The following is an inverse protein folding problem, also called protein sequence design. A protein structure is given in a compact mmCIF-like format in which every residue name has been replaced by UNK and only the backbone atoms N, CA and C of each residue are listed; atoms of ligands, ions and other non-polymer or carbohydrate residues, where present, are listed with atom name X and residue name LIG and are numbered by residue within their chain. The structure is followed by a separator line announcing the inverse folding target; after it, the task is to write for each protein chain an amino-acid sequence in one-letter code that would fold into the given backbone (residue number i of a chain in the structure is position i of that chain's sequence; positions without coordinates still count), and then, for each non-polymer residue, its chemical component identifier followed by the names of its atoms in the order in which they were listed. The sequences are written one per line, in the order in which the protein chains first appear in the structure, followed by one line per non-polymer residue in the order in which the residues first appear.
data_IF_607515211199
#
_entry.id   IF_607515211199
#
_cell.length_a   1.000
_cell.length_b   1.000
_cell.length_c   1.000
_cell.angle_alpha   90.00
_cell.angle_beta   90.00
_cell.angle_gamma   90.00
#
_symmetry.space_group_name_H-M   'P 1'
#
loop_
_entity.id
_entity.type
_entity.pdbx_description
1 polymer ?
#
# COMPACT_ATOMS: atom_id res chain seq x y z
N UNK A 1 -20.31 -20.44 -3.76
CA UNK A 1 -20.12 -19.50 -4.01
C UNK A 1 -20.83 -18.51 -2.69
N UNK A 2 -19.56 -18.21 -1.53
CA UNK A 2 -20.37 -17.19 -0.75
C UNK A 2 -20.95 -15.91 -0.76
N UNK A 3 -21.76 -15.34 -0.29
CA UNK A 3 -22.59 -14.58 -1.00
C UNK A 3 -21.23 -13.24 0.08
N UNK A 4 -21.14 -12.05 -0.46
CA UNK A 4 -20.50 -11.19 0.14
C UNK A 4 -20.73 -9.82 -0.22
N UNK A 5 -20.43 -8.85 0.53
CA UNK A 5 -20.69 -6.99 0.42
C UNK A 5 -19.73 -6.54 0.95
N UNK A 6 -19.46 -4.79 0.26
CA UNK A 6 -18.75 -4.32 1.11
C UNK A 6 -19.15 -3.50 1.94
N UNK A 7 -18.83 -2.89 3.01
CA UNK A 7 -18.68 -2.00 3.72
C UNK A 7 -18.53 -0.67 3.07
N UNK A 8 -19.32 0.10 2.41
CA UNK A 8 -18.60 0.95 2.15
C UNK A 8 -17.94 2.39 2.54
N UNK A 9 -18.09 2.52 4.04
CA UNK A 9 -17.97 3.40 4.65
C UNK A 9 -15.90 2.71 4.43
N UNK A 10 -15.91 1.46 5.20
CA UNK A 10 -14.28 1.06 5.29
C UNK A 10 -13.61 1.47 3.52
N UNK A 11 -14.62 0.58 2.44
CA UNK A 11 -14.11 1.32 1.38
C UNK A 11 -13.08 2.71 0.97
N UNK A 12 -14.64 3.26 1.59
CA UNK A 12 -13.67 4.93 1.43
C UNK A 12 -12.08 5.27 2.34
N UNK A 13 -12.40 4.61 3.52
CA UNK A 13 -11.52 4.54 4.16
C UNK A 13 -10.06 4.26 4.09
N UNK A 14 -10.47 3.14 3.20
CA UNK A 14 -9.63 2.40 2.15
C UNK A 14 -8.57 3.45 1.48
N UNK A 15 -9.37 4.22 0.79
CA UNK A 15 -8.69 5.26 -0.40
C UNK A 15 -8.17 6.52 0.29
N UNK A 16 -8.75 7.19 1.52
CA UNK A 16 -8.55 8.12 2.18
C UNK A 16 -7.28 7.74 2.60
N UNK A 17 -7.05 6.81 3.48
CA UNK A 17 -5.45 6.42 3.84
C UNK A 17 -4.36 6.21 2.99
N UNK A 18 -5.26 5.68 1.82
CA UNK A 18 -4.53 5.11 0.60
C UNK A 18 -3.35 6.63 -0.11
N UNK A 19 -4.23 7.80 -0.03
CA UNK A 19 -4.13 8.65 -0.49
C UNK A 19 -3.32 9.78 0.68
N UNK A 20 -3.49 9.60 1.84
CA UNK A 20 -2.68 10.53 3.08
C UNK A 20 -1.60 9.84 2.98
N UNK A 21 -0.85 8.44 2.63
CA UNK A 21 0.31 8.08 2.95
C UNK A 21 0.66 8.31 1.41
N UNK A 22 0.47 8.11 0.43
CA UNK A 22 1.06 8.82 -0.85
C UNK A 22 1.52 9.96 -0.86
N UNK A 23 0.34 10.75 -0.46
CA UNK A 23 0.78 12.22 -0.24
C UNK A 23 2.07 12.95 0.21
N UNK A 24 1.80 11.98 1.37
CA UNK A 24 3.23 12.05 2.79
C UNK A 24 4.43 11.80 1.91
N UNK A 25 4.24 10.56 1.09
CA UNK A 25 5.38 9.75 0.59
C UNK A 25 5.69 10.81 -0.74
N UNK A 26 4.87 11.35 -1.51
CA UNK A 26 5.14 12.49 -2.49
C UNK A 26 5.62 13.55 -1.85
N UNK A 27 5.56 14.48 -0.40
CA UNK A 27 6.36 15.71 -0.08
C UNK A 27 7.23 14.44 0.52
N UNK A 28 7.88 13.54 1.05
CA UNK A 28 9.08 13.39 1.54
C UNK A 28 10.33 12.95 0.30
N UNK A 29 9.70 12.31 -0.78
CA UNK A 29 10.72 12.57 -1.91
C UNK A 29 10.76 13.96 -3.01
N UNK A 30 9.90 14.77 -2.59
CA UNK A 30 10.44 16.50 -3.40
C UNK A 30 11.91 16.90 -2.98
N UNK A 31 12.45 17.11 -3.98
CA UNK A 31 13.81 17.50 -3.93
C UNK A 31 14.86 16.77 -3.51
N UNK A 32 14.55 15.32 -3.61
CA UNK A 32 15.12 14.44 -2.91
C UNK A 32 16.44 14.31 -3.70
N UNK A 33 16.74 14.66 -4.86
CA UNK A 33 17.44 14.80 -5.86
C UNK A 33 19.02 15.52 -5.74
N UNK A 34 18.70 16.59 -4.73
CA UNK A 34 19.06 18.23 -4.26
C UNK A 34 19.81 17.68 -3.37
N UNK A 35 19.72 16.25 -2.27
CA UNK A 35 20.18 15.73 -1.04
C UNK A 35 21.48 15.48 -1.25
N UNK A 36 22.21 16.07 -1.43
CA UNK A 36 24.35 15.44 -1.83
C UNK A 36 24.32 14.56 -1.03
N UNK A 37 24.01 14.96 0.38
CA UNK A 37 24.65 14.07 1.61
C UNK A 37 23.67 13.03 1.74
N UNK A 38 24.52 11.61 1.32
CA UNK A 38 24.12 10.03 1.34
C UNK A 38 23.47 10.42 2.82
N UNK A 39 23.73 10.28 4.04
CA UNK A 39 23.49 10.01 5.30
C UNK A 39 21.79 10.23 5.09
N UNK A 40 21.32 11.92 4.80
CA UNK A 40 19.96 12.24 4.85
C UNK A 40 19.32 11.95 3.45
N UNK A 41 19.86 11.91 2.30
CA UNK A 41 19.15 11.08 1.60
C UNK A 41 18.68 9.85 1.83
N UNK A 42 19.45 8.59 2.32
CA UNK A 42 18.97 7.12 2.62
C UNK A 42 17.65 7.32 3.80
N UNK A 43 17.86 8.37 5.15
CA UNK A 43 17.33 8.45 5.72
C UNK A 43 15.66 9.14 5.27
N UNK A 44 15.59 9.90 4.45
CA UNK A 44 14.46 10.43 3.81
C UNK A 44 13.86 9.15 2.88
N UNK A 45 14.51 8.47 2.23
CA UNK A 45 14.22 6.90 1.37
C UNK A 45 13.78 6.08 2.28
N UNK A 46 14.04 5.79 3.13
CA UNK A 46 13.65 4.96 4.33
C UNK A 46 12.31 5.74 5.25
N UNK A 47 12.08 6.58 5.34
CA UNK A 47 10.79 7.33 5.66
C UNK A 47 9.91 7.19 4.51
N UNK A 48 10.23 7.50 3.47
CA UNK A 48 9.22 7.36 2.02
C UNK A 48 8.68 6.23 1.78
N UNK A 49 9.67 5.16 2.05
CA UNK A 49 9.43 3.55 1.89
C UNK A 49 8.47 3.01 2.82
N UNK A 50 8.64 3.54 4.09
CA UNK A 50 8.05 3.17 5.22
C UNK A 50 6.36 3.94 4.82
N UNK A 51 6.30 4.83 5.00
CA UNK A 51 4.71 5.72 4.68
C UNK A 51 4.33 5.52 3.25
N UNK A 52 5.19 4.96 2.09
CA UNK A 52 3.95 4.17 1.32
C UNK A 52 3.74 2.88 1.35
N UNK A 53 4.85 1.93 1.98
CA UNK A 53 4.57 0.45 2.10
C UNK A 53 3.58 0.20 2.83
N UNK A 54 3.73 0.82 4.07
CA UNK A 54 2.99 0.35 5.36
C UNK A 54 1.50 1.38 5.51
N UNK A 55 1.89 2.77 5.09
CA UNK A 55 0.88 3.63 5.18
C UNK A 55 -0.45 3.86 3.75
N UNK A 56 0.70 3.58 2.48
CA UNK A 56 -0.63 3.98 1.71
C UNK A 56 -1.15 2.65 1.30
N UNK A 57 0.01 1.23 1.12
CA UNK A 57 -0.26 0.18 0.65
C UNK A 57 -0.81 -0.96 1.43
N UNK A 58 -0.35 -1.38 2.45
CA UNK A 58 -0.61 -2.17 3.48
C UNK A 58 -1.79 -1.62 4.26
N UNK A 59 -1.52 -0.74 4.90
CA UNK A 59 -2.98 -0.18 5.63
C UNK A 59 -4.01 -0.24 5.05
N UNK A 60 -3.92 0.57 3.60
CA UNK A 60 -5.15 0.12 2.57
C UNK A 60 -5.55 -0.81 2.50
N UNK A 61 -4.83 -1.87 2.10
CA UNK A 61 -5.56 -3.25 2.14
C UNK A 61 -6.16 -3.78 3.01
N UNK A 62 -5.70 -3.89 3.77
CA UNK A 62 -6.19 -4.51 5.39
C UNK A 62 -7.61 -3.96 5.73
N UNK A 63 -7.94 -2.52 5.17
CA UNK A 63 -8.81 -1.72 5.57
C UNK A 63 -10.09 -2.06 4.50
N UNK A 64 -9.35 -2.27 3.10
CA UNK A 64 -10.39 -2.91 2.38
C UNK A 64 -10.70 -4.10 2.26
N UNK A 65 -9.85 -5.36 3.29
CA UNK A 65 -10.16 -6.60 3.56
C UNK A 65 -11.01 -6.66 4.87
N UNK A 66 -11.29 -5.88 5.71
CA UNK A 66 -11.98 -5.41 6.55
C UNK A 66 -13.43 -4.86 6.02
N UNK A 67 -13.34 -3.87 5.08
CA UNK A 67 -14.42 -4.21 4.27
C UNK A 67 -15.76 -5.41 3.61
N UNK A 68 -14.92 -6.27 3.32
CA UNK A 68 -15.34 -7.46 3.18
C UNK A 68 -16.89 -8.03 4.08
N UNK A 69 -17.61 -7.91 4.13
CA UNK A 69 -18.47 -8.52 4.56
C UNK A 69 -19.15 -9.72 4.40
N UNK A 70 -18.49 -11.52 5.09
CA UNK A 70 -19.12 -12.34 4.51
C UNK A 70 -19.16 -12.74 5.97
N UNK A 71 -20.48 -14.04 5.43
CA UNK A 71 -20.98 -14.72 6.67
C UNK A 71 -20.51 -15.61 6.98
N UNK A 72 -19.19 -15.45 7.53
CA UNK A 72 -17.86 -16.50 7.83
C UNK A 72 -16.75 -15.72 8.91
N UNK A 73 -16.57 -16.34 9.95
CA UNK A 73 -15.83 -15.91 10.55
C UNK A 73 -13.77 -15.72 9.62
N UNK A 74 -13.48 -14.11 9.83
CA UNK A 74 -12.35 -14.17 8.85
C UNK A 74 -11.21 -13.65 10.13
N UNK A 75 -10.67 -14.58 10.52
CA UNK A 75 -8.86 -14.07 10.88
C UNK A 75 -8.00 -13.87 10.10
N UNK A 76 -6.67 -13.66 11.02
CA UNK A 76 -5.59 -13.08 10.19
C UNK A 76 -4.20 -13.97 10.81
N UNK A 77 -3.43 -14.40 9.77
CA UNK A 77 -2.28 -15.55 10.07
C UNK A 77 -1.32 -14.31 10.26
N UNK A 78 -0.81 -13.36 11.53
CA UNK A 78 0.52 -13.13 11.81
C UNK A 78 1.35 -13.09 11.32
N UNK A 79 2.11 -13.81 11.42
CA UNK A 79 2.99 -13.92 10.62
C UNK A 79 3.25 -13.37 9.03
N UNK A 80 2.07 -14.07 8.48
CA UNK A 80 2.01 -13.44 7.08
C UNK A 80 1.72 -12.13 6.50
N UNK A 81 1.00 -11.47 7.63
CA UNK A 81 0.29 -10.21 8.00
C UNK A 81 1.32 -9.35 7.75
N UNK A 82 2.52 -9.64 9.06
CA UNK A 82 3.48 -8.75 8.76
C UNK A 82 5.12 -9.25 7.87
N UNK A 83 4.84 -10.30 7.48
CA UNK A 83 5.83 -10.65 6.54
C UNK A 83 5.20 -9.89 5.25
N UNK A 84 4.05 -9.49 4.81
CA UNK A 84 3.25 -8.71 3.86
C UNK A 84 3.83 -7.46 4.09
N UNK A 85 3.65 -6.52 5.15
CA UNK A 85 3.72 -5.07 5.53
C UNK A 85 5.80 -5.12 4.59
N UNK A 86 5.89 -5.73 5.30
CA UNK A 86 8.04 -5.64 5.29
C UNK A 86 8.26 -5.86 3.63
N UNK A 87 7.51 -6.77 2.82
CA UNK A 87 7.41 -6.94 1.88
C UNK A 87 7.17 -6.08 0.93
N UNK A 88 5.74 -4.52 1.05
CA UNK A 88 5.63 -3.51 0.78
C UNK A 88 6.64 -2.24 1.11
N UNK A 89 7.43 -2.75 1.93
CA UNK A 89 8.15 -1.65 2.57
C UNK A 89 9.27 -2.28 1.82
N UNK A 90 9.89 -3.29 1.72
CA UNK A 90 11.58 -3.64 0.94
C UNK A 90 11.22 -2.96 -0.38
N UNK A 91 10.11 -3.08 -1.44
CA UNK A 91 9.60 -3.40 -2.72
C UNK A 91 9.71 -1.67 -2.85
N UNK A 92 8.93 -0.80 -2.03
CA UNK A 92 9.10 0.70 -2.36
C UNK A 92 10.36 1.17 -2.07
N UNK A 93 11.07 1.03 -1.09
CA UNK A 93 12.56 0.72 -0.93
C UNK A 93 13.36 1.36 -1.99
N UNK A 94 13.34 -0.53 -2.23
CA UNK A 94 14.16 -0.33 -4.12
C UNK A 94 13.49 0.33 -4.97
N UNK A 95 12.37 0.34 -5.46
CA UNK A 95 11.83 1.26 -6.20
C UNK A 95 12.53 2.53 -6.35
N UNK A 96 11.97 3.17 -4.84
CA UNK A 96 12.80 4.73 -4.34
C UNK A 96 14.15 4.94 -4.48
N UNK A 97 14.69 4.34 -4.24
CA UNK A 97 16.14 4.41 -4.20
C UNK A 97 16.73 3.64 -5.81
N UNK A 98 16.25 3.13 -6.64
CA UNK A 98 16.53 3.48 -7.91
C UNK A 98 16.66 4.39 -9.15
N UNK A 99 15.79 4.84 -8.36
CA UNK A 99 14.80 6.25 -9.00
C UNK A 99 15.49 7.95 -8.24
N UNK A 100 15.70 7.42 -7.45
CA UNK A 100 16.51 8.51 -6.26
C UNK A 100 17.76 9.04 -6.99
N UNK A 101 18.46 8.74 -7.63
CA UNK A 101 20.09 9.31 -8.47
C UNK A 101 19.67 10.10 -9.41
N UNK A 102 19.04 10.51 -9.99
CA UNK A 102 18.57 11.49 -11.10
C UNK A 102 19.29 10.84 -12.48
N UNK A 103 19.13 9.63 -12.53
CA UNK A 103 18.95 8.97 -13.81
C UNK A 103 17.76 8.83 -14.13
N UNK A 104 17.33 10.00 -15.69
CA UNK A 104 16.67 9.73 -16.34
C UNK A 104 16.05 9.12 -17.01
N UNK A 105 16.47 7.55 -17.16
CA UNK A 105 16.69 6.61 -18.05
C UNK A 105 14.91 5.89 -17.91
N UNK A 106 14.12 6.24 -19.05
CA UNK A 106 13.04 5.51 -19.05
C UNK A 106 12.78 4.12 -18.55
N UNK A 107 14.35 3.38 -19.29
CA UNK A 107 14.89 1.88 -18.85
C UNK A 107 14.67 1.94 -17.31
N UNK A 108 15.21 2.82 -16.30
CA UNK A 108 15.62 2.50 -15.19
C UNK A 108 13.82 2.68 -14.50
N UNK A 109 13.20 3.52 -15.03
CA UNK A 109 11.80 4.18 -14.65
C UNK A 109 10.87 2.79 -14.58
N UNK A 110 11.27 1.78 -15.95
CA UNK A 110 10.24 0.90 -16.17
C UNK A 110 10.85 -0.16 -15.31
N UNK A 111 11.75 -0.40 -15.20
CA UNK A 111 12.64 -1.84 -14.00
C UNK A 111 12.07 -1.29 -12.97
N UNK A 112 12.19 -0.30 -12.04
CA UNK A 112 12.28 -0.11 -11.10
C UNK A 112 10.75 -0.45 -10.68
N UNK A 113 9.85 0.20 -11.58
CA UNK A 113 8.71 0.50 -11.21
C UNK A 113 7.54 -0.91 -11.56
N UNK A 114 8.33 -2.23 -12.07
CA UNK A 114 8.26 -3.26 -12.39
C UNK A 114 8.19 -4.10 -11.57
N UNK A 115 9.64 -3.90 -10.91
CA UNK A 115 10.44 -4.35 -9.32
C UNK A 115 9.42 -4.18 -8.36
N UNK A 116 8.47 -2.91 -8.27
CA UNK A 116 7.66 -2.34 -7.15
C UNK A 116 6.56 -2.82 -7.30
N UNK A 117 5.94 -2.75 -8.41
CA UNK A 117 4.87 -3.98 -8.79
C UNK A 117 4.68 -5.12 -8.59
N UNK A 118 5.55 -5.67 -8.73
CA UNK A 118 4.93 -7.09 -8.35
C UNK A 118 5.16 -7.18 -7.05
N UNK A 119 6.59 -6.26 -5.82
CA UNK A 119 6.55 -6.40 -4.74
C UNK A 119 4.82 -6.17 -4.00
N UNK A 120 4.04 -4.73 -4.81
CA UNK A 120 2.90 -4.63 -4.35
C UNK A 120 2.02 -5.62 -4.67
N UNK A 121 2.00 -6.42 -5.70
CA UNK A 121 1.45 -7.42 -5.70
C UNK A 121 1.48 -8.53 -4.77
N UNK A 122 2.64 -8.87 -4.33
CA UNK A 122 3.28 -10.33 -3.78
C UNK A 122 2.21 -9.75 -2.82
N UNK A 123 2.91 -8.48 -2.17
CA UNK A 123 2.28 -7.91 -0.54
C UNK A 123 0.52 -8.23 -0.62
N UNK A 124 0.01 -8.19 -1.37
CA UNK A 124 -1.29 -8.15 -1.48
C UNK A 124 -2.05 -9.79 -1.54
N UNK A 125 -1.84 -10.44 -2.32
CA UNK A 125 -1.62 -11.96 -2.32
C UNK A 125 -1.40 -12.26 -1.38
N UNK A 126 0.04 -12.15 -0.70
CA UNK A 126 0.57 -12.80 0.55
C UNK A 126 -0.44 -12.27 2.13
N UNK A 127 -1.11 -11.12 1.87
CA UNK A 127 -2.10 -10.25 2.87
C UNK A 127 -3.19 -11.50 2.54
N UNK A 128 -4.02 -11.76 1.49
CA UNK A 128 -4.92 -12.29 0.77
C UNK A 128 -4.46 -13.94 1.96
N UNK A 129 -2.94 -14.34 1.40
CA UNK A 129 -3.05 -15.79 2.05
C UNK A 129 -3.16 -15.61 3.29
N UNK A 130 -2.78 -14.56 4.42
CA UNK A 130 -3.19 -14.38 5.58
C UNK A 130 -4.30 -14.87 5.98
N UNK A 131 -5.40 -15.11 5.45
CA UNK A 131 -6.77 -15.38 5.64
C UNK A 131 -7.18 -15.97 5.99
N UNK A 132 -7.64 -16.49 7.57
CA UNK A 132 -8.32 -17.72 8.06
C UNK A 132 -9.63 -18.06 8.00
N UNK A 133 -10.58 -18.52 7.17
CA UNK A 133 -11.29 -18.40 7.31
C UNK A 133 -12.01 -20.07 6.96
N UNK A 134 -13.31 -20.53 7.12
CA UNK A 134 -13.54 -21.62 6.58
C UNK A 134 -14.03 -21.92 5.21
N UNK A 135 -13.47 -21.38 4.64
CA UNK A 135 -13.28 -21.14 2.78
C UNK A 135 -11.94 -21.36 2.31
N UNK A 136 -12.06 -21.96 0.73
CA UNK A 136 -10.55 -21.91 0.50
C UNK A 136 -11.05 -20.67 -0.84
N UNK A 137 -9.79 -20.00 -0.95
CA UNK A 137 -10.28 -18.92 -2.33
C UNK A 137 -9.36 -19.66 -3.74
N UNK A 138 -10.02 -19.39 -4.62
CA UNK A 138 -9.43 -19.87 -5.64
C UNK A 138 -9.87 -18.36 -6.57
N UNK A 139 -8.45 -18.66 -7.03
CA UNK A 139 -8.55 -16.91 -7.97
C UNK A 139 -8.72 -17.19 -9.74
N UNK A 140 -8.91 -16.44 -9.98
CA UNK A 140 -9.35 -16.40 -11.77
C UNK A 140 -7.99 -15.85 -12.30
N UNK A 141 -7.22 -16.05 -12.83
CA UNK A 141 -5.37 -16.10 -13.21
C UNK A 141 -5.79 -15.19 -14.40
N UNK A 142 -6.66 -14.57 -14.76
CA UNK A 142 -6.72 -13.68 -16.05
C UNK A 142 -7.22 -12.28 -15.11
N UNK A 143 -7.87 -12.36 -14.22
CA UNK A 143 -8.42 -11.43 -13.69
C UNK A 143 -7.27 -10.85 -12.09
N UNK A 144 -6.56 -11.57 -12.05
CA UNK A 144 -5.27 -11.87 -11.05
C UNK A 144 -4.08 -11.47 -11.81
N UNK A 145 -3.92 -11.79 -12.85
CA UNK A 145 -2.66 -11.02 -14.21
C UNK A 145 -3.06 -9.59 -13.99
N UNK A 146 -4.31 -9.18 -15.02
CA UNK A 146 -4.81 -8.01 -14.55
C UNK A 146 -4.74 -6.78 -13.32
N UNK A 147 -4.44 -7.34 -12.10
CA UNK A 147 -4.19 -6.69 -10.91
C UNK A 147 -2.84 -6.63 -10.74
N UNK A 148 -2.02 -7.37 -10.88
CA UNK A 148 -0.73 -7.58 -11.27
C UNK A 148 -0.21 -6.36 -12.23
N UNK A 149 -0.60 -6.32 -13.86
CA UNK A 149 -0.33 -5.37 -14.24
C UNK A 149 -0.58 -4.07 -13.83
N UNK A 150 -1.95 -3.61 -13.33
CA UNK A 150 -2.49 -2.85 -12.93
C UNK A 150 -1.04 -1.88 -11.72
N UNK A 151 -0.95 -2.93 -10.79
CA UNK A 151 -0.10 -2.70 -9.93
C UNK A 151 1.62 -2.41 -10.40
N UNK A 152 2.01 -2.98 -11.70
CA UNK A 152 2.91 -2.42 -12.34
C UNK A 152 3.04 -1.00 -12.41
N UNK A 153 1.80 -1.23 -13.33
CA UNK A 153 1.46 0.54 -14.09
C UNK A 153 1.05 1.65 -12.96
N UNK A 154 0.82 1.34 -11.87
CA UNK A 154 0.34 2.10 -10.91
C UNK A 154 2.31 2.39 -10.03
N UNK A 155 2.63 1.25 -9.80
CA UNK A 155 4.44 1.95 -9.59
C UNK A 155 5.35 2.78 -10.29
N UNK A 156 5.04 2.26 -11.33
CA UNK A 156 5.96 3.19 -12.62
C UNK A 156 5.12 5.14 -12.51
N UNK A 157 3.85 4.82 -11.96
CA UNK A 157 3.49 6.25 -12.50
C UNK A 157 3.98 6.93 -10.88
N UNK A 158 3.47 6.05 -9.93
CA UNK A 158 4.34 6.51 -8.90
C UNK A 158 5.54 6.86 -8.71
N UNK A 159 6.23 6.35 -9.40
CA UNK A 159 7.83 6.80 -9.40
C UNK A 159 8.22 7.83 -10.09
N UNK A 160 7.29 7.52 -11.25
CA UNK A 160 7.83 9.06 -12.31
C UNK A 160 7.13 10.04 -11.79
N UNK A 161 5.89 10.42 -10.49
CA UNK A 161 5.80 11.55 -9.76
C UNK A 161 6.77 11.49 -8.69
N UNK A 162 6.96 11.01 -7.81
CA UNK A 162 8.14 10.77 -6.71
C UNK A 162 9.55 11.58 -6.84
N UNK A 163 9.55 11.41 -8.32
CA UNK A 163 10.87 12.04 -8.95
C UNK A 163 10.26 13.30 -9.45
N UNK A 164 9.48 13.78 -9.88
CA UNK A 164 9.17 15.19 -10.44
C UNK A 164 9.30 16.42 -8.87
N UNK A 165 10.20 17.16 -9.24
CA UNK A 165 9.69 18.49 -8.03
C UNK A 165 8.23 18.70 -8.18
N UNK A 166 7.72 18.56 -7.24
CA UNK A 166 6.37 19.09 -6.88
C UNK A 166 5.60 19.89 -6.35
N UNK A 167 4.61 21.18 -6.63
CA UNK A 167 4.09 21.90 -6.03
C UNK A 167 3.44 21.11 -4.72
N UNK A 168 2.73 21.39 -3.88
CA UNK A 168 1.89 20.52 -3.05
C UNK A 168 0.46 20.47 -3.40
N UNK A 169 0.53 21.15 -4.24
CA UNK A 169 -0.77 20.52 -5.37
C UNK A 169 -0.74 19.70 -5.62
N UNK A 170 -0.02 19.84 -6.49
CA UNK A 170 0.70 18.58 -7.33
C UNK A 170 0.80 17.55 -6.73
N UNK A 171 1.72 17.48 -5.79
CA UNK A 171 1.71 16.02 -4.99
C UNK A 171 0.51 15.63 -4.10
N UNK A 172 -0.50 16.60 -4.13
CA UNK A 172 -1.92 16.07 -3.73
C UNK A 172 -2.61 15.60 -4.69
N UNK A 173 -2.30 16.32 -6.33
CA UNK A 173 -3.48 15.58 -7.41
C UNK A 173 -2.94 14.21 -7.65
N UNK A 174 -0.86 13.99 -7.16
CA UNK A 174 -0.59 12.88 -7.17
C UNK A 174 -1.18 11.66 -6.39
N UNK A 175 -0.90 12.10 -5.32
CA UNK A 175 -1.58 11.43 -4.36
C UNK A 175 -3.14 10.79 -4.64
N UNK A 176 -4.08 11.42 -5.05
CA UNK A 176 -5.52 10.85 -5.44
C UNK A 176 -5.47 10.12 -6.43
N UNK A 177 -4.80 10.41 -7.22
CA UNK A 177 -4.10 9.60 -8.80
C UNK A 177 -3.72 7.76 -7.84
N UNK A 178 -2.67 8.04 -7.60
CA UNK A 178 -2.07 7.00 -6.62
C UNK A 178 -2.63 6.33 -5.86
N UNK A 179 -3.50 6.72 -4.85
CA UNK A 179 -4.65 5.82 -3.72
C UNK A 179 -5.59 5.62 -4.62
N UNK A 180 -6.53 6.09 -5.53
CA UNK A 180 -7.21 5.31 -6.86
C UNK A 180 -6.33 4.51 -7.38
N UNK A 181 -4.84 4.02 -7.88
CA UNK A 181 -4.73 3.05 -8.73
C UNK A 181 -4.27 1.76 -7.57
N UNK A 182 -3.92 2.28 -6.59
CA UNK A 182 -3.68 1.27 -5.82
C UNK A 182 -4.87 0.67 -4.87
N UNK A 183 -5.96 1.08 -4.90
CA UNK A 183 -7.07 0.98 -4.28
C UNK A 183 -7.94 0.03 -5.56
N UNK A 184 -7.20 0.52 -6.42
CA UNK A 184 -7.96 -0.40 -8.32
C UNK A 184 -7.43 -1.76 -8.09
N UNK A 185 -6.03 -1.64 -7.84
CA UNK A 185 -5.34 -2.78 -7.66
C UNK A 185 -5.83 -3.91 -6.66
N UNK A 186 -6.32 -3.38 -5.74
CA UNK A 186 -6.58 -4.28 -4.70
C UNK A 186 -8.02 -5.08 -4.74
N UNK A 187 -9.42 -4.09 -5.29
CA UNK A 187 -10.46 -4.18 -5.40
C UNK A 187 -10.50 -5.14 -7.15
N UNK A 188 -9.67 -4.96 -8.02
CA UNK A 188 -9.30 -6.16 -8.91
C UNK A 188 -8.76 -7.48 -8.27
N UNK A 189 -8.52 -7.05 -7.69
CA UNK A 189 -7.15 -8.60 -7.17
C UNK A 189 -8.79 -9.19 -6.21
N UNK A 190 -9.44 -8.52 -5.16
CA UNK A 190 -10.47 -9.09 -4.98
C UNK A 190 -11.45 -9.81 -5.53
N UNK A 191 -11.91 -9.02 -6.64
CA UNK A 191 -12.63 -9.46 -7.77
C UNK A 191 -12.09 -10.86 -8.43
N UNK A 192 -10.75 -11.07 -8.36
CA UNK A 192 -10.27 -12.07 -8.85
C UNK A 192 -10.41 -13.45 -8.06
N UNK A 193 -11.12 -13.12 -6.61
CA UNK A 193 -10.54 -14.26 -5.56
C UNK A 193 -12.44 -14.71 -5.53
N UNK A 194 -12.41 -15.95 -5.24
CA UNK A 194 -13.51 -16.83 -5.09
C UNK A 194 -13.58 -17.86 -3.67
N UNK A 195 -14.28 -17.42 -3.01
CA UNK A 195 -14.60 -17.99 -1.61
C UNK A 195 -15.43 -19.63 -1.49
N UNK A 196 -14.82 -20.36 -1.80
CA UNK A 196 -15.38 -21.66 -1.29
C UNK A 196 -15.55 -22.29 -0.29
N UNK A 197 -16.91 -22.61 0.11
CA UNK A 197 -17.14 -22.83 1.97
C UNK A 197 -16.83 -24.26 1.90
N UNK A 198 -15.70 -24.84 2.69
CA UNK A 198 -15.53 -26.36 2.71
C UNK A 198 -16.84 -26.99 3.96
N UNK A 199 -17.19 -28.11 3.40
CA UNK A 199 -18.19 -28.78 3.93
C UNK A 199 -17.00 -29.29 5.28
N UNK A 200 -18.28 -29.13 6.56
CA UNK A 200 -17.77 -29.62 8.01
C UNK A 200 -16.25 -28.89 8.33
N UNK A 201 -16.34 -28.11 9.21
CA UNK A 201 -14.88 -27.40 10.13
C UNK A 201 -14.26 -27.71 10.51
N UNK A 202 -12.77 -28.52 10.22
CA UNK A 202 -12.08 -29.19 10.68
C UNK A 202 -10.84 -28.12 10.91
N UNK A 203 -11.30 -26.59 11.60
CA UNK A 203 -10.68 -25.45 11.78
C UNK A 203 -10.07 -26.06 13.30
N UNK A 204 -8.86 -26.65 13.22
CA UNK A 204 -8.16 -26.36 14.62
C UNK A 204 -7.83 -25.11 14.90
N UNK A 205 -7.64 -25.18 16.41
CA UNK A 205 -7.90 -24.03 17.00
C UNK A 205 -6.31 -23.48 17.15
N UNK A 206 -6.07 -22.44 15.95
CA UNK A 206 -5.36 -21.81 15.57
C UNK A 206 -5.30 -20.21 15.72
N UNK A 207 -4.30 -19.58 16.75
CA UNK A 207 -5.21 -18.45 17.55
C UNK A 207 -4.40 -17.64 15.95
N UNK A 208 -5.00 -16.65 15.41
CA UNK A 208 -5.33 -15.52 14.46
C UNK A 208 -5.72 -14.27 15.22
N UNK A 209 -4.92 -13.14 14.50
CA UNK A 209 -5.51 -12.18 14.92
C UNK A 209 -6.95 -11.82 14.15
N UNK A 210 -7.67 -11.53 15.49
CA UNK A 210 -9.77 -11.34 15.23
C UNK A 210 -9.21 -9.43 14.43
N UNK A 211 -10.17 -9.71 13.42
CA UNK A 211 -10.42 -8.54 12.59
C UNK A 211 -10.43 -7.44 13.71
N UNK A 212 -11.26 -6.79 14.49
CA UNK A 212 -11.15 -5.86 15.39
C UNK A 212 -9.58 -5.87 15.94
N UNK A 213 -8.80 -6.86 16.16
CA UNK A 213 -7.46 -6.31 16.46
C UNK A 213 -6.57 -5.83 15.32
N UNK A 214 -6.77 -5.83 14.03
CA UNK A 214 -6.36 -5.87 12.98
C UNK A 214 -6.77 -4.33 12.91
N UNK A 215 -8.00 -4.11 12.95
CA UNK A 215 -8.71 -2.81 12.72
C UNK A 215 -8.03 -1.97 13.43
N UNK A 216 -7.40 -1.87 14.82
CA UNK A 216 -7.08 -1.22 16.26
C UNK A 216 -5.91 -1.09 15.47
N UNK A 217 -4.72 -2.21 15.08
CA UNK A 217 -3.36 -1.97 14.55
C UNK A 217 -3.88 -1.00 13.45
N UNK A 218 -4.33 -0.97 12.64
CA UNK A 218 -3.95 -0.16 11.19
C UNK A 218 -4.73 1.21 11.92
N UNK A 219 -5.85 0.98 12.33
CA UNK A 219 -5.67 2.72 13.19
C UNK A 219 -4.67 3.27 13.53
N UNK A 220 -3.74 2.50 14.57
CA UNK A 220 -3.14 2.90 15.29
C UNK A 220 -1.81 3.48 14.26
N UNK A 221 -0.97 2.49 13.24
CA UNK A 221 -0.66 3.05 12.61
C UNK A 221 -1.17 4.04 11.51
N UNK A 222 -2.05 4.29 11.25
CA UNK A 222 -2.77 5.67 10.72
C UNK A 222 -2.54 7.12 11.59
N UNK A 223 -3.20 6.88 12.62
CA UNK A 223 -2.12 8.00 13.94
C UNK A 223 -1.28 8.66 14.21
N UNK A 224 0.01 7.60 13.83
CA UNK A 224 1.14 7.57 13.81
C UNK A 224 1.56 7.96 12.83
N UNK A 225 1.37 7.75 11.96
CA UNK A 225 1.47 8.46 10.27
C UNK A 225 0.74 10.30 10.07
N UNK A 226 0.09 10.15 10.65
CA UNK A 226 -0.62 11.85 10.69
C UNK A 226 0.07 12.72 11.64
N UNK A 227 0.33 11.72 12.60
CA UNK A 227 1.21 12.70 13.62
C UNK A 227 2.57 13.12 12.79
N UNK A 228 3.52 12.15 12.29
CA UNK A 228 4.45 12.02 11.50
C UNK A 228 4.40 13.09 10.45
N UNK A 229 3.02 13.57 9.74
CA UNK A 229 3.43 14.57 8.69
C UNK A 229 2.89 15.96 9.50
N UNK A 230 1.97 15.85 10.34
CA UNK A 230 1.68 17.00 11.64
C UNK A 230 3.30 17.65 12.15
N UNK A 231 4.03 16.90 12.30
CA UNK A 231 5.45 17.00 13.10
C UNK A 231 6.08 17.40 12.10
N UNK A 232 6.02 17.11 11.07
CA UNK A 232 7.35 16.86 9.77
C UNK A 232 6.67 18.36 9.30
N UNK A 233 5.89 18.91 9.26
CA UNK A 233 4.93 20.53 8.43
C UNK A 233 5.41 21.66 9.66
N UNK A 234 5.04 21.11 11.53
CA UNK A 234 5.61 21.83 12.21
C UNK A 234 6.97 22.08 12.19
N UNK A 235 7.67 21.01 12.01
CA UNK A 235 9.28 21.15 12.10
C UNK A 235 10.38 21.74 11.23
N UNK A 236 9.71 21.49 9.08
CA UNK A 236 10.23 22.17 8.34
C UNK A 236 8.85 22.75 7.75
N UNK A 237 8.76 24.11 7.60
CA UNK A 237 8.35 24.49 7.13
C UNK A 237 8.69 24.26 5.58
N UNK A 238 9.88 24.10 4.55
CA UNK A 238 10.54 24.13 3.63
C UNK A 238 9.53 22.35 3.23
N UNK A 239 8.63 21.60 3.83
CA UNK A 239 8.63 20.69 3.36
C UNK A 239 6.98 20.62 2.79
N UNK A 240 6.26 22.12 3.58
CA UNK A 240 5.04 22.12 3.10
C UNK A 240 4.89 23.54 2.77
N UNK A 241 6.13 24.43 2.45
CA UNK A 241 6.16 25.94 2.22
C UNK A 241 6.11 25.75 0.70
N UNK A 242 5.43 26.58 0.21
CA UNK A 242 4.70 26.73 -1.11
C UNK A 242 5.56 27.56 -1.31
N UNK A 243 6.84 27.22 -2.23
CA UNK A 243 7.36 28.74 -3.29
C UNK A 243 6.00 29.22 -3.99
N UNK A 244 6.54 30.56 -3.91
CA UNK A 244 5.24 31.49 -4.16
C UNK A 244 5.30 31.66 -5.47
#
# INVERSE_FOLDING_TARGET
MVHHSYDYVLVLMSYVVSVLGSFTALRLMAGIQDIHDTTRRWKRLILASLVVGVGAIWAMHFIGMLALNMPVKVDYAPGLTALSAVVAVIACLIGLSLTSRGDHSRLNLLTAGTYMGIGVAAMHYMGMAAMRMPATTVYNGAITSLSILIAIVASVAALWMAYKRSSVLQSMFGALVMGLAVCGMHYVGMAAARFAVLGTPEVAEAHGIDSLYLGMLVFGVIVVMLLGVLIAGLRNREVFAIDS
#
